data_IF_386372587953
#
_entry.id   IF_386372587953
#
_cell.length_a   1.000
_cell.length_b   1.000
_cell.length_c   1.000
_cell.angle_alpha   90.00
_cell.angle_beta   90.00
_cell.angle_gamma   90.00
#
_symmetry.space_group_name_H-M   'P 1'
#
loop_
_entity.id
_entity.type
_entity.pdbx_description
1 polymer ?
#
# COMPACT_ATOMS: atom_id res chain seq x y z
N UNK A 1 -7.90 8.34 10.89
CA UNK A 1 -8.38 8.18 10.47
C UNK A 1 -9.53 6.59 9.55
N UNK A 2 -10.66 6.61 9.64
CA UNK A 2 -11.13 5.22 9.35
C UNK A 2 -10.52 5.00 8.26
N UNK A 3 -10.49 3.55 7.90
CA UNK A 3 -9.90 2.82 6.47
C UNK A 3 -11.29 2.18 5.70
N UNK A 4 -10.73 2.62 4.43
CA UNK A 4 -11.81 1.87 3.48
C UNK A 4 -11.89 0.32 3.55
N UNK A 5 -13.30 0.31 3.66
CA UNK A 5 -13.61 -1.36 3.71
C UNK A 5 -14.01 -2.29 2.42
N UNK A 6 -14.03 -1.34 1.17
CA UNK A 6 -13.95 -1.92 -0.17
C UNK A 6 -13.03 -1.56 -0.70
N UNK A 7 -11.59 -1.64 -0.42
CA UNK A 7 -10.44 -1.24 -1.07
C UNK A 7 -10.07 -2.64 -1.53
N UNK A 8 -9.93 -2.68 -2.78
CA UNK A 8 -9.22 -3.92 -3.22
C UNK A 8 -7.53 -3.81 -3.38
N UNK A 9 -6.38 -5.11 -3.45
CA UNK A 9 -5.42 -5.02 -3.71
C UNK A 9 -4.65 -4.55 -4.54
N UNK A 10 -5.49 -4.33 -6.27
CA UNK A 10 -5.18 -3.54 -6.88
C UNK A 10 -5.24 -1.92 -7.01
N UNK A 11 -6.25 -1.65 -6.16
CA UNK A 11 -6.58 -0.61 -6.42
C UNK A 11 -5.63 0.49 -4.73
N UNK A 12 -5.51 -0.31 -4.40
CA UNK A 12 -4.13 0.11 -2.91
C UNK A 12 -2.86 -0.05 -3.39
N UNK A 13 -2.35 -0.95 -4.44
CA UNK A 13 -0.73 -0.98 -5.36
C UNK A 13 -1.28 0.67 -6.08
N UNK A 14 -2.17 0.34 -7.06
CA UNK A 14 -2.04 2.43 -7.90
C UNK A 14 -1.89 3.19 -6.89
N UNK A 15 -2.45 3.15 -6.05
CA UNK A 15 -2.15 4.68 -5.25
C UNK A 15 -0.72 4.42 -4.38
N UNK A 16 -0.44 3.64 -4.01
CA UNK A 16 1.14 3.49 -3.58
C UNK A 16 2.33 4.03 -4.98
N UNK A 17 1.70 4.07 -5.93
CA UNK A 17 2.53 4.59 -7.46
C UNK A 17 2.89 5.89 -6.83
N UNK A 18 2.27 6.49 -6.08
CA UNK A 18 2.48 8.24 -5.75
C UNK A 18 3.63 8.33 -4.31
N UNK A 19 4.02 7.26 -3.91
CA UNK A 19 5.51 7.15 -2.90
C UNK A 19 6.28 6.07 -3.59
N UNK A 20 6.19 5.97 -5.01
CA UNK A 20 7.10 5.20 -6.22
C UNK A 20 7.43 3.89 -6.10
N UNK A 21 5.92 3.33 -4.98
CA UNK A 21 5.74 1.40 -5.57
C UNK A 21 5.11 1.01 -6.83
N UNK A 22 5.91 0.24 -7.52
CA UNK A 22 5.40 0.03 -8.84
C UNK A 22 5.38 -1.56 -8.76
N UNK A 23 4.64 -2.26 -9.37
CA UNK A 23 4.55 -3.75 -9.29
C UNK A 23 5.61 -4.34 -10.30
N UNK A 24 6.29 -5.51 -9.81
CA UNK A 24 7.50 -5.57 -9.81
C UNK A 24 7.30 -7.03 -10.82
N UNK A 25 6.29 -8.04 -10.28
CA UNK A 25 5.26 -9.18 -10.83
C UNK A 25 4.38 -9.64 -9.73
N UNK A 26 3.60 -11.06 -10.46
CA UNK A 26 2.40 -11.18 -9.53
C UNK A 26 2.72 -12.98 -9.41
N UNK A 27 2.74 -13.39 -8.15
CA UNK A 27 2.90 -14.59 -7.97
C UNK A 27 1.62 -15.16 -7.23
N UNK A 28 0.64 -15.93 -7.97
CA UNK A 28 -0.52 -16.44 -7.71
C UNK A 28 -1.59 -15.23 -7.55
N UNK A 29 -2.08 -14.88 -6.37
CA UNK A 29 -3.19 -14.18 -6.65
C UNK A 29 -2.39 -12.93 -5.12
N UNK A 30 -0.79 -12.61 -5.69
CA UNK A 30 -0.27 -11.96 -4.35
C UNK A 30 0.47 -10.55 -5.60
N UNK A 31 0.64 -9.83 -5.44
CA UNK A 31 1.50 -8.65 -5.69
C UNK A 31 2.90 -8.12 -5.07
N UNK A 32 3.82 -8.50 -5.90
CA UNK A 32 5.41 -7.93 -5.37
C UNK A 32 5.40 -6.20 -6.06
N UNK A 33 5.46 -5.73 -4.79
CA UNK A 33 5.52 -3.80 -5.14
C UNK A 33 6.96 -3.67 -4.65
N UNK A 34 8.28 -2.73 -5.23
CA UNK A 34 8.81 -1.99 -4.73
C UNK A 34 9.15 -0.53 -5.08
N UNK A 35 9.84 0.14 -4.28
CA UNK A 35 9.74 1.17 -4.15
C UNK A 35 11.50 1.39 -4.06
N UNK A 36 12.16 2.29 -4.81
CA UNK A 36 13.43 2.67 -4.58
C UNK A 36 13.61 4.16 -3.79
N UNK A 37 12.62 4.92 -3.53
CA UNK A 37 12.21 5.92 -2.61
C UNK A 37 12.67 6.05 -1.46
N UNK A 38 13.31 6.69 -1.23
CA UNK A 38 13.87 6.27 0.34
C UNK A 38 14.97 5.16 0.86
N UNK A 39 15.33 4.64 -0.11
CA UNK A 39 16.14 3.59 -0.60
C UNK A 39 15.00 2.28 -0.62
N UNK A 40 15.39 1.20 -1.26
CA UNK A 40 14.60 -0.50 -1.98
C UNK A 40 13.63 -0.50 -0.78
N UNK A 41 12.55 -0.70 -1.02
CA UNK A 41 11.81 -1.54 0.04
C UNK A 41 10.92 -2.53 -0.44
N UNK A 42 10.61 -2.88 -0.20
CA UNK A 42 9.26 -4.52 -0.73
C UNK A 42 7.90 -4.19 -0.05
N UNK A 43 7.10 -4.09 -0.78
CA UNK A 43 5.77 -4.80 0.12
C UNK A 43 4.95 -6.03 -0.74
N UNK A 44 4.60 -6.97 -0.50
CA UNK A 44 3.32 -7.68 -0.83
C UNK A 44 2.11 -7.53 -0.70
N UNK A 45 1.16 -7.72 -1.73
CA UNK A 45 -0.44 -7.27 -1.76
C UNK A 45 -1.14 -8.05 -2.05
N UNK A 46 -2.27 -8.82 -1.59
CA UNK A 46 -3.22 -9.72 -1.98
C UNK A 46 -3.79 -8.94 -3.10
N UNK A 47 -3.93 -9.74 -4.33
CA UNK A 47 -5.30 -9.06 -5.44
C UNK A 47 -6.40 -9.57 -5.18
N UNK A 48 -6.82 -9.61 -3.40
CA UNK A 48 -8.40 -9.87 -3.14
C UNK A 48 -9.30 -8.36 -3.22
N UNK A 49 -10.61 -8.88 -3.75
CA UNK A 49 -11.18 -7.60 -3.90
C UNK A 49 -12.37 -8.04 -2.90
N UNK A 50 -12.98 -7.27 -1.49
CA UNK A 50 -11.92 -6.03 -1.39
C UNK A 50 -10.49 -6.80 0.02
N UNK A 51 -9.73 -5.89 -0.18
CA UNK A 51 -8.80 -6.60 1.26
C UNK A 51 -9.29 -6.47 2.79
N UNK A 52 -8.97 -7.25 3.48
CA UNK A 52 -9.05 -7.43 4.72
C UNK A 52 -8.64 -6.23 5.31
N UNK A 53 -9.04 -5.17 6.55
CA UNK A 53 -9.05 -4.39 6.93
C UNK A 53 -7.77 -4.88 7.90
N UNK A 54 -7.25 -5.61 8.65
CA UNK A 54 -6.35 -6.10 9.05
C UNK A 54 -5.28 -5.83 8.11
N UNK A 55 -5.05 -7.09 7.02
CA UNK A 55 -4.09 -6.79 6.31
C UNK A 55 -3.98 -5.18 5.33
N UNK A 56 -5.13 -4.26 4.96
CA UNK A 56 -4.63 -3.17 4.64
C UNK A 56 -3.82 -2.06 6.00
N UNK A 57 -4.11 -2.76 7.16
CA UNK A 57 -3.53 -2.04 8.24
C UNK A 57 -2.38 -1.87 8.71
N UNK A 58 -1.79 -3.44 7.75
CA UNK A 58 -0.42 -3.90 8.46
C UNK A 58 0.44 -3.03 6.97
N UNK A 59 -0.40 -3.33 6.34
CA UNK A 59 0.78 -2.85 4.49
C UNK A 59 0.72 -1.68 4.89
N UNK A 60 -0.38 -0.68 5.53
CA UNK A 60 -0.21 0.87 5.44
C UNK A 60 0.48 1.14 6.72
N UNK A 61 0.79 0.54 7.45
CA UNK A 61 2.04 0.76 8.83
C UNK A 61 3.25 0.75 8.35
N UNK A 62 3.85 -0.63 7.16
CA UNK A 62 4.97 -0.98 6.50
C UNK A 62 5.65 0.28 6.27
N UNK A 63 4.15 0.77 4.76
CA UNK A 63 4.85 1.75 4.15
C UNK A 63 4.78 3.20 4.92
N UNK A 64 4.03 3.20 5.82
CA UNK A 64 4.26 4.43 6.58
C UNK A 64 5.70 4.58 7.26
N UNK A 65 5.86 3.39 8.39
CA UNK A 65 7.44 3.57 8.81
C UNK A 65 8.66 3.27 7.98
N UNK A 66 8.77 3.00 6.75
CA UNK A 66 9.36 3.12 5.17
C UNK A 66 9.70 4.70 5.10
N UNK A 67 8.63 4.96 4.72
CA UNK A 67 8.67 6.77 4.36
C UNK A 67 8.58 7.65 4.88
N UNK A 68 8.62 7.45 6.62
CA UNK A 68 9.00 8.27 7.75
C UNK A 68 8.26 9.03 7.85
N UNK A 69 6.90 8.54 7.40
CA UNK A 69 5.42 9.67 7.68
C UNK A 69 4.39 8.66 8.65
N UNK A 70 3.58 9.59 9.68
CA UNK A 70 2.68 9.00 10.45
C UNK A 70 1.69 8.26 9.27
N UNK A 71 0.81 7.69 10.27
CA UNK A 71 -0.18 6.93 9.74
C UNK A 71 -1.30 7.67 9.02
N UNK A 72 -1.71 9.25 10.11
CA UNK A 72 -2.59 9.91 9.40
C UNK A 72 -2.69 10.28 8.16
N UNK A 73 -0.69 10.98 8.29
CA UNK A 73 -0.01 11.72 6.99
C UNK A 73 -0.40 10.49 6.02
N UNK A 74 0.19 9.40 5.80
CA UNK A 74 -0.24 8.79 4.70
C UNK A 74 -1.36 8.39 4.54
N UNK A 75 -2.56 8.39 5.19
CA UNK A 75 -4.08 8.36 4.61
C UNK A 75 -4.45 9.63 3.97
N UNK A 76 -3.75 10.98 4.54
CA UNK A 76 -4.33 11.66 3.84
C UNK A 76 -3.91 11.91 2.16
N UNK A 77 -2.44 11.73 2.11
CA UNK A 77 -1.83 11.98 0.94
C UNK A 77 -2.62 10.59 -0.06
N UNK A 78 -2.98 9.32 0.57
CA UNK A 78 -3.83 8.39 -0.50
C UNK A 78 -5.11 8.47 -1.09
N UNK A 79 -5.67 8.93 0.06
CA UNK A 79 -7.27 9.41 -0.06
C UNK A 79 -8.24 10.56 0.27
N UNK A 80 -7.12 11.61 0.17
CA UNK A 80 -7.75 12.97 0.60
C UNK A 80 -6.78 13.80 -0.47
N UNK A 81 -7.77 13.90 -1.83
CA UNK A 81 -7.30 15.08 -2.95
C UNK A 81 -8.18 16.11 -3.00
#
# INVERSE_FOLDING_TARGET
>A
MKLPRDLSGLELAKLLEAFGYNIDHQTGSHLRLTTERNGEHHITIPAHNPLKVGTLSAILRDVADHMGLSRDELLTELFQK
#
